data_IF_600109672426
#
_entry.id   IF_600109672426
#
_cell.length_a   1.000
_cell.length_b   1.000
_cell.length_c   1.000
_cell.angle_alpha   90.00
_cell.angle_beta   90.00
_cell.angle_gamma   90.00
#
_symmetry.space_group_name_H-M   'P 1'
#
loop_
_entity.id
_entity.type
_entity.pdbx_description
1 polymer ?
#
# COMPACT_ATOMS: atom_id res chain seq x y z
N UNK A 1 85.85 -69.69 5.31
CA UNK A 1 84.90 -69.32 4.56
C UNK A 1 85.26 -67.98 3.88
N UNK A 2 84.52 -67.42 3.05
CA UNK A 2 84.56 -65.84 2.61
C UNK A 2 83.84 -64.98 3.40
N UNK A 3 84.67 -63.34 3.35
CA UNK A 3 83.42 -62.35 3.30
C UNK A 3 82.38 -62.59 3.06
N UNK A 4 81.32 -61.98 3.50
CA UNK A 4 79.84 -61.75 3.12
C UNK A 4 80.13 -61.15 2.14
N UNK A 5 79.10 -61.28 1.23
CA UNK A 5 78.66 -60.62 0.27
C UNK A 5 77.52 -59.51 0.08
N UNK A 6 77.51 -58.21 -0.56
CA UNK A 6 76.66 -57.78 -0.80
C UNK A 6 75.17 -58.42 -0.16
N UNK A 7 74.32 -56.96 0.57
CA UNK A 7 72.94 -57.19 0.83
C UNK A 7 72.06 -57.29 -0.18
N UNK A 8 71.07 -58.42 -0.40
CA UNK A 8 70.06 -58.15 -1.05
C UNK A 8 68.78 -56.97 -1.08
N UNK A 9 68.39 -56.82 -2.06
CA UNK A 9 67.53 -55.73 -2.41
C UNK A 9 66.48 -56.03 -1.22
N UNK A 10 65.49 -55.20 -0.55
CA UNK A 10 64.68 -55.28 0.68
C UNK A 10 63.48 -55.80 -0.03
N UNK A 11 62.64 -56.87 0.86
CA UNK A 11 61.39 -57.32 0.41
C UNK A 11 60.62 -56.05 0.49
N UNK A 12 59.86 -55.92 -0.16
CA UNK A 12 58.72 -54.71 -0.26
C UNK A 12 57.64 -54.43 1.27
N UNK A 13 57.16 -55.80 1.91
CA UNK A 13 56.31 -55.84 2.36
C UNK A 13 57.07 -56.23 3.63
N UNK A 14 58.00 -57.23 3.78
CA UNK A 14 58.67 -56.93 5.06
C UNK A 14 59.84 -56.42 5.99
N UNK A 15 60.48 -56.00 4.61
CA UNK A 15 61.70 -55.52 4.82
C UNK A 15 62.91 -55.78 5.34
N UNK A 16 62.88 -57.28 5.18
CA UNK A 16 63.84 -58.25 5.44
C UNK A 16 64.95 -58.39 3.98
N UNK A 17 66.44 -58.36 4.31
CA UNK A 17 67.29 -58.67 3.41
C UNK A 17 67.87 -59.64 4.43
N UNK A 18 69.05 -60.17 3.11
CA UNK A 18 69.91 -61.38 3.15
C UNK A 18 70.92 -60.88 2.25
N UNK A 19 72.09 -61.71 3.06
CA UNK A 19 73.58 -61.78 2.26
C UNK A 19 74.21 -63.18 2.77
N UNK A 20 74.81 -63.93 1.92
CA UNK A 20 75.58 -64.66 1.80
C UNK A 20 76.99 -64.65 1.75
N UNK A 21 77.80 -65.64 2.20
CA UNK A 21 79.13 -66.29 2.12
C UNK A 21 79.34 -67.59 1.27
N UNK A 22 80.28 -67.73 0.64
CA UNK A 22 80.62 -69.00 0.43
C UNK A 22 81.53 -70.19 1.83
N UNK A 23 80.88 -71.53 1.93
CA UNK A 23 82.10 -71.98 2.62
C UNK A 23 83.07 -72.63 1.39
N UNK A 24 84.33 -72.22 1.71
CA UNK A 24 85.41 -72.03 0.77
C UNK A 24 86.04 -73.68 0.74
N UNK A 25 85.69 -74.60 2.57
CA UNK A 25 86.44 -75.62 2.29
C UNK A 25 84.97 -76.39 3.51
N UNK A 26 84.40 -77.59 2.77
CA UNK A 26 83.59 -78.31 4.03
C UNK A 26 84.29 -78.84 5.00
N UNK A 27 83.35 -79.46 6.44
CA UNK A 27 84.06 -80.20 7.28
C UNK A 27 84.44 -81.65 6.89
N UNK A 28 85.21 -82.55 6.78
CA UNK A 28 86.21 -83.81 7.06
C UNK A 28 85.63 -84.14 7.98
N UNK A 29 85.89 -85.44 8.19
CA UNK A 29 86.33 -86.44 9.00
C UNK A 29 86.11 -86.06 10.52
N UNK A 30 84.55 -85.45 10.60
CA UNK A 30 84.23 -85.59 11.86
C UNK A 30 84.08 -83.91 12.61
N UNK A 31 85.01 -82.79 11.94
CA UNK A 31 85.11 -81.73 11.92
C UNK A 31 83.99 -80.96 12.42
N UNK A 32 83.93 -80.04 13.03
CA UNK A 32 82.45 -78.99 13.43
C UNK A 32 81.66 -78.69 12.06
N UNK A 33 80.45 -78.38 12.48
CA UNK A 33 80.19 -77.90 11.37
C UNK A 33 80.56 -75.86 11.56
N UNK A 34 80.53 -75.94 9.89
CA UNK A 34 80.60 -74.20 9.31
C UNK A 34 79.11 -73.12 10.32
N UNK A 35 79.95 -72.28 10.86
CA UNK A 35 78.77 -71.52 10.92
C UNK A 35 77.46 -71.13 10.08
N UNK A 36 76.74 -70.28 9.98
CA UNK A 36 75.68 -70.19 8.88
C UNK A 36 76.05 -69.07 7.93
N UNK A 37 76.03 -69.74 7.02
CA UNK A 37 76.46 -68.99 5.43
C UNK A 37 76.06 -67.67 5.29
N UNK A 38 74.16 -67.46 5.69
CA UNK A 38 73.36 -66.66 5.67
C UNK A 38 73.18 -65.76 6.98
N UNK A 39 73.10 -64.45 6.64
CA UNK A 39 72.61 -63.32 7.58
C UNK A 39 71.63 -62.65 7.08
N UNK A 40 70.34 -62.62 8.15
CA UNK A 40 69.25 -62.09 8.26
C UNK A 40 69.14 -60.56 8.09
N UNK A 41 69.15 -59.20 7.86
CA UNK A 41 68.90 -58.40 8.43
C UNK A 41 67.43 -57.53 8.03
N UNK A 42 66.77 -56.33 8.36
CA UNK A 42 66.16 -55.93 8.31
C UNK A 42 66.48 -54.26 7.40
N UNK A 43 65.43 -53.43 6.45
CA UNK A 43 65.81 -52.39 6.77
C UNK A 43 65.06 -51.28 7.49
N UNK A 44 65.64 -50.05 7.12
CA UNK A 44 64.74 -48.85 7.85
C UNK A 44 63.35 -48.48 7.67
N UNK A 45 62.43 -48.58 8.73
CA UNK A 45 61.17 -48.31 8.15
C UNK A 45 60.71 -47.41 7.29
N UNK A 46 60.17 -46.75 6.51
CA UNK A 46 59.65 -45.35 6.02
C UNK A 46 58.57 -45.70 6.24
N UNK A 47 58.41 -44.50 6.76
CA UNK A 47 57.00 -44.07 7.61
C UNK A 47 55.93 -43.40 6.13
N UNK A 48 54.49 -43.38 5.98
CA UNK A 48 54.00 -42.68 5.25
C UNK A 48 53.96 -41.39 5.23
N UNK A 49 54.10 -40.72 4.13
CA UNK A 49 53.81 -39.58 3.92
C UNK A 49 52.99 -38.63 3.45
N UNK A 50 52.50 -38.07 3.74
CA UNK A 50 51.58 -37.34 3.25
C UNK A 50 51.10 -35.53 2.69
N UNK A 51 50.36 -35.34 1.64
CA UNK A 51 50.34 -33.95 1.54
C UNK A 51 50.09 -32.95 2.35
N UNK A 52 50.04 -31.68 1.89
CA UNK A 52 49.53 -30.53 2.96
C UNK A 52 47.74 -31.03 2.40
N UNK A 53 46.98 -30.12 3.45
CA UNK A 53 45.76 -30.65 2.56
C UNK A 53 45.31 -29.74 1.60
N UNK A 54 43.81 -30.47 1.08
CA UNK A 54 43.53 -28.97 0.13
C UNK A 54 42.64 -27.84 0.44
N UNK A 55 42.10 -27.40 -0.02
CA UNK A 55 40.52 -25.94 0.73
C UNK A 55 39.91 -26.77 0.71
N UNK A 56 38.84 -26.67 2.42
CA UNK A 56 37.52 -27.15 1.79
C UNK A 56 36.90 -26.79 0.64
N UNK A 57 36.55 -28.13 -0.10
CA UNK A 57 34.81 -27.52 -0.77
C UNK A 57 34.38 -26.79 -0.32
N UNK A 58 33.41 -26.77 -1.66
CA UNK A 58 31.85 -26.35 -1.17
C UNK A 58 31.08 -27.02 -0.14
N UNK A 59 30.29 -26.17 0.80
CA UNK A 59 29.03 -26.85 1.71
C UNK A 59 28.25 -27.29 0.62
N UNK A 60 28.11 -28.86 1.41
CA UNK A 60 27.02 -29.80 1.27
C UNK A 60 25.58 -29.34 1.65
N UNK A 61 24.69 -28.42 0.59
CA UNK A 61 23.48 -27.85 1.77
C UNK A 61 22.82 -28.90 2.00
N UNK A 62 22.81 -30.09 2.25
CA UNK A 62 21.87 -31.11 2.91
C UNK A 62 22.19 -31.85 3.88
N UNK A 63 23.96 -31.59 4.31
CA UNK A 63 24.59 -32.06 5.12
C UNK A 63 24.79 -30.82 6.04
N UNK A 64 25.02 -30.10 5.74
CA UNK A 64 25.77 -28.57 6.70
C UNK A 64 26.91 -28.68 6.49
N UNK A 65 27.74 -29.79 6.05
CA UNK A 65 29.44 -30.14 5.99
C UNK A 65 29.89 -29.86 4.91
N UNK A 66 31.44 -28.87 4.98
CA UNK A 66 32.58 -28.98 3.86
C UNK A 66 33.46 -30.12 4.01
N UNK A 67 34.13 -30.76 3.21
CA UNK A 67 35.22 -31.68 3.44
C UNK A 67 36.75 -31.07 2.42
N UNK A 68 37.91 -31.64 2.81
CA UNK A 68 38.96 -31.34 2.33
C UNK A 68 40.26 -32.51 2.22
N UNK A 69 40.55 -32.43 1.40
CA UNK A 69 41.30 -34.13 0.94
C UNK A 69 42.91 -33.74 1.60
N UNK A 70 43.95 -34.67 1.22
CA UNK A 70 44.84 -34.97 1.14
C UNK A 70 45.38 -35.84 0.30
N UNK A 71 46.84 -35.85 -0.58
CA UNK A 71 46.80 -37.80 -1.05
C UNK A 71 48.07 -38.00 -0.64
N UNK A 72 48.74 -39.39 -0.34
CA UNK A 72 49.94 -39.74 -0.04
C UNK A 72 51.13 -39.27 -0.89
N UNK A 73 51.74 -38.67 -0.48
CA UNK A 73 52.99 -38.36 -0.99
C UNK A 73 54.31 -39.89 -0.45
N UNK A 74 54.36 -40.63 -0.01
CA UNK A 74 55.30 -41.49 0.64
C UNK A 74 54.56 -42.54 0.76
N UNK A 75 54.59 -43.89 0.34
CA UNK A 75 53.92 -44.97 0.45
C UNK A 75 54.65 -45.96 1.75
N UNK A 76 53.90 -46.13 2.93
CA UNK A 76 55.13 -46.68 4.28
C UNK A 76 55.18 -48.29 3.23
N UNK A 77 56.99 -48.54 3.75
CA UNK A 77 57.35 -49.65 3.23
C UNK A 77 58.18 -50.09 4.44
N UNK A 78 58.42 -51.56 4.71
CA UNK A 78 59.66 -52.20 5.49
C UNK A 78 58.83 -52.14 7.17
N UNK A 79 57.39 -52.17 7.28
CA UNK A 79 56.74 -52.18 8.30
C UNK A 79 56.73 -50.38 8.80
N UNK A 80 56.48 -49.93 7.98
CA UNK A 80 56.57 -48.12 8.35
C UNK A 80 55.52 -47.70 9.02
N UNK A 81 54.83 -46.96 9.38
CA UNK A 81 53.46 -46.18 9.87
C UNK A 81 52.69 -46.48 8.46
N UNK A 82 51.12 -47.01 9.05
CA UNK A 82 50.07 -46.71 7.96
C UNK A 82 50.15 -45.13 8.09
N UNK A 83 49.43 -44.32 6.73
CA UNK A 83 49.30 -43.28 6.31
C UNK A 83 47.44 -42.86 7.17
N UNK A 84 47.57 -41.96 7.61
CA UNK A 84 46.27 -41.17 8.37
C UNK A 84 45.22 -40.85 7.50
N UNK A 85 43.97 -40.58 7.83
CA UNK A 85 43.06 -40.34 7.08
C UNK A 85 43.22 -39.09 6.00
N UNK A 86 42.46 -39.60 4.84
CA UNK A 86 43.18 -38.51 3.69
C UNK A 86 41.82 -38.11 3.14
N UNK A 87 40.84 -38.03 3.74
CA UNK A 87 39.83 -36.39 3.84
C UNK A 87 39.30 -36.43 5.21
N UNK A 88 38.90 -35.30 5.88
CA UNK A 88 38.48 -34.48 6.66
C UNK A 88 37.11 -33.45 5.99
N UNK A 89 36.58 -33.35 6.90
CA UNK A 89 35.11 -32.98 7.04
C UNK A 89 34.65 -31.87 8.52
N UNK A 90 34.20 -31.14 8.01
CA UNK A 90 33.81 -29.16 8.98
C UNK A 90 32.39 -29.51 8.90
N UNK A 91 31.75 -28.65 9.87
CA UNK A 91 30.89 -27.75 9.47
C UNK A 91 30.87 -26.56 9.27
N UNK A 92 29.97 -26.56 8.03
CA UNK A 92 29.68 -25.11 7.30
C UNK A 92 29.87 -23.70 8.04
N UNK A 93 30.69 -23.29 7.58
CA UNK A 93 30.93 -21.30 7.71
C UNK A 93 29.46 -20.99 8.33
N UNK A 94 28.77 -20.36 9.39
CA UNK A 94 27.64 -19.66 8.85
C UNK A 94 26.93 -17.89 8.66
N UNK A 95 25.89 -18.33 7.50
CA UNK A 95 25.93 -17.09 6.81
C UNK A 95 24.38 -16.65 7.21
N UNK A 96 24.57 -15.42 7.73
CA UNK A 96 23.58 -14.64 8.46
C UNK A 96 22.93 -14.23 7.12
N UNK A 97 21.80 -14.13 7.92
CA UNK A 97 20.72 -12.93 6.95
C UNK A 97 21.23 -11.39 6.45
N UNK A 98 20.86 -11.02 5.09
CA UNK A 98 21.11 -9.66 4.69
C UNK A 98 19.98 -9.44 4.81
N UNK A 99 19.73 -8.20 4.48
CA UNK A 99 18.23 -7.24 3.91
C UNK A 99 18.43 -6.14 2.93
N UNK A 100 17.81 -5.72 2.21
CA UNK A 100 17.77 -4.12 1.32
C UNK A 100 17.57 -3.08 2.54
N UNK A 101 17.91 -2.02 1.81
CA UNK A 101 17.27 -0.96 1.98
C UNK A 101 15.87 -1.23 2.52
N UNK A 102 15.24 -0.15 3.28
CA UNK A 102 13.77 0.32 3.46
C UNK A 102 13.59 0.44 2.12
N UNK A 103 12.02 0.22 1.40
CA UNK A 103 11.33 0.76 0.43
C UNK A 103 10.38 2.13 0.97
N UNK A 104 9.54 2.82 -0.14
CA UNK A 104 9.22 4.39 0.61
C UNK A 104 7.69 3.23 1.24
N UNK A 105 7.58 4.72 2.30
CA UNK A 105 6.52 4.22 3.02
C UNK A 105 5.15 4.28 2.40
N UNK A 106 4.24 3.54 3.05
CA UNK A 106 2.46 3.09 2.00
C UNK A 106 1.92 4.66 2.48
N UNK A 107 0.45 4.95 1.63
CA UNK A 107 -0.19 6.05 1.79
C UNK A 107 -0.82 5.23 3.78
N UNK A 108 -0.90 6.22 4.27
CA UNK A 108 -1.90 6.41 5.23
C UNK A 108 -3.33 5.57 5.56
N UNK A 109 -3.29 4.39 6.07
CA UNK A 109 -4.18 3.50 5.87
C UNK A 109 -5.07 4.33 6.75
N UNK A 110 -6.57 4.79 6.17
CA UNK A 110 -7.89 4.79 7.13
C UNK A 110 -8.46 4.45 8.36
N UNK A 111 -8.19 2.88 8.07
CA UNK A 111 -8.86 1.94 8.75
C UNK A 111 -7.77 1.38 10.00
N UNK A 112 -6.38 1.43 10.06
CA UNK A 112 -5.65 1.41 10.59
C UNK A 112 -5.03 2.83 11.44
N UNK A 113 -5.14 3.66 10.80
CA UNK A 113 -4.37 4.84 10.99
C UNK A 113 -2.62 4.70 11.09
N UNK A 114 -2.37 4.10 10.32
CA UNK A 114 -0.80 4.07 10.05
C UNK A 114 -0.36 3.70 8.64
N UNK A 115 0.89 4.16 8.33
CA UNK A 115 1.33 3.65 7.17
C UNK A 115 2.73 2.72 7.26
N UNK A 116 3.35 2.10 6.21
CA UNK A 116 3.71 0.74 6.85
C UNK A 116 5.12 0.65 5.29
N UNK A 117 6.22 0.62 5.61
CA UNK A 117 7.25 0.33 4.48
C UNK A 117 7.62 -0.98 4.73
N UNK A 118 8.60 -1.85 3.22
CA UNK A 118 8.90 -3.21 3.92
C UNK A 118 10.40 -3.23 3.00
N UNK A 119 11.07 -4.35 3.34
CA UNK A 119 12.52 -4.57 2.87
C UNK A 119 12.15 -5.96 2.66
N UNK A 120 13.16 -6.58 1.66
CA UNK A 120 13.52 -7.96 1.05
C UNK A 120 15.11 -8.38 1.52
N UNK A 121 14.63 -10.12 1.87
CA UNK A 121 16.11 -10.25 2.45
C UNK A 121 16.64 -10.27 1.01
N UNK A 122 17.71 -10.01 0.90
CA UNK A 122 19.39 -10.31 -0.17
C UNK A 122 20.15 -11.21 0.03
N UNK A 123 20.12 -11.99 0.94
CA UNK A 123 20.97 -13.29 1.45
C UNK A 123 20.27 -13.83 2.96
N UNK A 124 19.87 -15.01 2.51
CA UNK A 124 18.98 -16.03 3.20
C UNK A 124 19.90 -16.65 4.05
N UNK A 125 19.62 -16.75 5.08
CA UNK A 125 20.78 -17.30 6.81
C UNK A 125 20.57 -18.46 6.16
N UNK A 126 21.61 -19.75 6.37
CA UNK A 126 22.53 -21.00 5.68
C UNK A 126 22.96 -21.17 6.92
N UNK A 127 23.04 -22.84 7.50
CA UNK A 127 24.14 -23.10 8.10
C UNK A 127 23.66 -23.34 9.72
N UNK A 128 22.82 -22.15 10.37
CA UNK A 128 22.77 -22.25 11.45
C UNK A 128 23.03 -20.73 11.95
N UNK A 129 23.58 -19.91 10.52
CA UNK A 129 23.44 -17.99 10.60
C UNK A 129 22.37 -17.52 11.42
N UNK A 130 22.36 -16.56 11.71
CA UNK A 130 20.93 -15.29 12.37
C UNK A 130 20.60 -15.06 11.35
N UNK A 131 19.05 -14.92 11.84
CA UNK A 131 17.67 -15.28 10.87
C UNK A 131 17.96 -13.42 10.82
N UNK A 132 16.73 -13.54 9.79
CA UNK A 132 16.71 -11.96 9.46
C UNK A 132 15.92 -10.92 10.13
N UNK A 133 16.12 -10.03 10.53
CA UNK A 133 15.51 -8.90 11.12
C UNK A 133 14.31 -8.86 10.42
N UNK A 134 13.34 -8.11 11.40
CA UNK A 134 11.62 -7.35 10.72
C UNK A 134 11.40 -6.72 9.44
N UNK A 135 10.66 -7.64 8.45
CA UNK A 135 11.22 -7.29 7.36
C UNK A 135 10.02 -6.08 7.11
N UNK A 136 8.92 -5.49 7.93
CA UNK A 136 8.14 -4.55 7.60
C UNK A 136 8.03 -3.92 9.27
N UNK A 137 8.47 -2.66 8.68
CA UNK A 137 7.67 -1.48 10.00
C UNK A 137 6.35 -0.82 9.61
N UNK A 138 5.91 -0.05 10.98
CA UNK A 138 4.80 0.46 10.72
C UNK A 138 4.82 1.39 11.60
N UNK A 139 4.28 2.53 11.18
CA UNK A 139 4.43 3.89 12.18
C UNK A 139 2.90 4.87 12.05
N UNK A 140 2.50 5.31 13.04
CA UNK A 140 1.34 6.13 13.40
C UNK A 140 1.16 7.18 12.45
N UNK A 141 0.58 7.65 11.95
CA UNK A 141 -0.13 8.56 11.12
C UNK A 141 -1.96 9.10 11.11
N UNK A 142 -2.00 10.15 11.00
CA UNK A 142 -3.60 10.95 10.92
C UNK A 142 -3.83 11.33 9.57
N UNK A 143 -5.07 10.72 9.11
CA UNK A 143 -5.57 10.79 8.26
C UNK A 143 -6.63 12.26 8.48
N UNK A 144 -6.77 12.81 7.78
CA UNK A 144 -7.40 14.24 7.78
C UNK A 144 -9.09 13.60 7.91
N UNK A 145 -9.53 14.35 8.27
CA UNK A 145 -11.21 14.24 8.84
C UNK A 145 -11.86 14.30 7.72
N UNK A 146 -12.49 13.09 7.27
CA UNK A 146 -13.87 13.79 6.31
C UNK A 146 -14.83 14.70 6.59
N UNK A 147 -14.45 15.51 4.96
CA UNK A 147 -15.55 16.87 5.04
C UNK A 147 -16.77 16.22 4.24
N UNK A 148 -17.76 15.97 4.67
CA UNK A 148 -19.34 15.93 4.06
C UNK A 148 -19.63 16.84 3.00
N UNK A 149 -19.88 16.57 1.92
CA UNK A 149 -20.57 17.60 1.55
C UNK A 149 -21.87 18.45 1.89
N UNK A 150 -22.04 19.76 2.19
CA UNK A 150 -23.12 20.43 2.70
C UNK A 150 -23.35 21.21 1.56
N UNK A 151 -24.66 21.08 1.71
CA UNK A 151 -25.49 21.93 0.42
C UNK A 151 -26.62 22.80 0.80
N UNK A 152 -26.77 24.10 0.32
CA UNK A 152 -27.62 25.12 0.99
C UNK A 152 -29.33 24.60 0.58
N UNK A 153 -30.15 25.58 0.71
CA UNK A 153 -31.45 26.24 0.35
C UNK A 153 -31.59 25.90 -0.82
N UNK A 154 -33.07 24.97 -1.14
CA UNK A 154 -33.53 24.92 -2.82
C UNK A 154 -33.79 26.63 -3.42
N UNK A 155 -33.50 27.03 -4.25
CA UNK A 155 -34.19 27.79 -5.19
C UNK A 155 -35.89 27.88 -5.47
N UNK A 156 -36.55 28.61 -5.45
CA UNK A 156 -37.31 28.76 -5.55
C UNK A 156 -38.02 27.71 -7.35
N UNK A 157 -39.00 27.21 -7.35
CA UNK A 157 -38.99 26.46 -8.46
C UNK A 157 -39.41 27.37 -9.92
N UNK A 158 -38.90 26.85 -10.64
CA UNK A 158 -39.03 27.75 -12.36
C UNK A 158 -41.02 27.24 -12.34
N UNK A 159 -41.06 28.22 -13.03
CA UNK A 159 -42.13 28.47 -14.15
C UNK A 159 -42.68 26.98 -14.90
N UNK A 160 -43.78 26.71 -14.80
CA UNK A 160 -43.88 25.05 -15.38
C UNK A 160 -43.86 25.20 -17.23
N UNK A 161 -42.75 24.41 -17.46
CA UNK A 161 -42.71 24.49 -18.89
C UNK A 161 -43.79 23.83 -19.60
N UNK A 162 -44.39 24.44 -20.41
CA UNK A 162 -45.62 24.64 -21.03
C UNK A 162 -45.69 23.60 -21.77
N UNK A 163 -43.92 22.92 -22.35
CA UNK A 163 -44.77 21.64 -23.12
C UNK A 163 -44.47 20.01 -22.53
N UNK A 164 -43.63 20.01 -21.44
CA UNK A 164 -43.65 19.45 -20.74
C UNK A 164 -44.14 19.04 -19.68
N UNK A 165 -45.31 19.79 -18.76
CA UNK A 165 -45.63 20.00 -17.46
C UNK A 165 -44.80 19.94 -16.44
N UNK A 166 -43.62 20.39 -16.43
CA UNK A 166 -42.73 19.69 -15.39
C UNK A 166 -41.81 21.31 -15.24
N UNK A 167 -41.69 21.43 -13.82
CA UNK A 167 -40.34 22.25 -13.57
C UNK A 167 -39.42 21.96 -12.40
N UNK A 168 -38.59 22.79 -12.19
CA UNK A 168 -37.44 22.29 -11.64
C UNK A 168 -36.96 23.39 -10.53
N UNK A 169 -35.96 23.17 -9.91
CA UNK A 169 -35.74 23.98 -8.64
C UNK A 169 -34.13 23.20 -8.46
N UNK A 170 -33.05 24.23 -8.23
CA UNK A 170 -31.23 23.87 -7.83
C UNK A 170 -31.11 24.23 -6.81
N UNK A 171 -30.17 24.03 -6.04
CA UNK A 171 -29.22 24.60 -4.75
C UNK A 171 -27.83 24.01 -4.94
N UNK A 172 -27.17 25.09 -4.26
CA UNK A 172 -25.79 25.27 -4.37
C UNK A 172 -24.94 24.50 -3.47
N UNK A 173 -23.85 23.82 -3.80
CA UNK A 173 -23.07 23.14 -2.75
C UNK A 173 -22.23 24.35 -2.00
N UNK A 174 -22.55 24.38 -1.17
CA UNK A 174 -22.08 25.05 0.49
C UNK A 174 -20.49 24.89 0.79
N UNK A 175 -20.32 23.90 0.78
CA UNK A 175 -19.06 23.01 1.73
C UNK A 175 -18.70 21.86 0.69
N UNK A 176 -17.86 21.89 0.21
CA UNK A 176 -17.15 20.55 -0.88
C UNK A 176 -16.57 19.40 -0.22
N UNK A 177 -17.22 18.05 -0.63
CA UNK A 177 -16.64 17.05 0.08
C UNK A 177 -14.93 16.97 -0.11
N UNK A 178 -14.54 16.16 1.06
CA UNK A 178 -12.74 16.26 1.05
C UNK A 178 -12.41 15.25 1.71
N UNK A 179 -11.57 14.80 1.65
CA UNK A 179 -10.81 13.56 2.77
C UNK A 179 -11.44 12.10 2.77
N UNK A 180 -12.19 11.92 1.48
CA UNK A 180 -12.91 10.85 1.47
C UNK A 180 -14.28 11.00 2.13
N UNK A 181 -15.28 12.36 2.43
CA UNK A 181 -16.24 12.25 2.89
C UNK A 181 -17.72 12.14 1.83
N UNK A 182 -18.89 12.44 2.38
CA UNK A 182 -19.59 11.61 1.06
C UNK A 182 -19.95 12.69 0.29
N UNK A 183 -20.06 12.25 -1.10
CA UNK A 183 -20.71 13.24 -2.15
C UNK A 183 -21.89 13.71 -1.95
N UNK A 184 -22.37 15.12 -2.79
CA UNK A 184 -23.16 15.93 -2.72
C UNK A 184 -24.30 15.52 -3.53
N UNK A 185 -25.57 15.53 -2.41
CA UNK A 185 -26.82 14.61 -3.01
C UNK A 185 -27.04 15.70 -4.44
N UNK A 186 -27.78 15.44 -4.76
CA UNK A 186 -28.67 15.68 -5.91
C UNK A 186 -28.77 17.73 -6.08
N UNK A 187 -28.18 18.20 -6.65
CA UNK A 187 -28.07 19.85 -6.95
C UNK A 187 -29.37 20.25 -7.65
N UNK A 188 -30.26 19.03 -8.73
CA UNK A 188 -31.04 19.68 -9.15
C UNK A 188 -32.29 19.06 -8.69
N UNK A 189 -33.40 19.34 -8.50
CA UNK A 189 -35.16 18.49 -8.57
C UNK A 189 -36.04 19.03 -9.54
N UNK A 190 -36.19 17.56 -10.08
CA UNK A 190 -37.66 17.77 -10.87
C UNK A 190 -38.74 17.35 -10.56
N UNK A 191 -40.22 18.20 -10.59
CA UNK A 191 -40.88 18.30 -10.67
C UNK A 191 -42.18 18.33 -10.90
N UNK A 192 -43.23 17.44 -11.49
CA UNK A 192 -44.80 17.59 -11.93
C UNK A 192 -45.79 18.88 -11.74
N UNK A 193 -46.22 19.21 -12.69
CA UNK A 193 -47.12 20.66 -12.58
C UNK A 193 -48.39 20.39 -12.42
N UNK A 194 -48.77 19.30 -12.64
CA UNK A 194 -50.36 18.32 -12.32
C UNK A 194 -50.83 18.21 -11.00
N UNK A 195 -51.55 19.01 -11.43
CA UNK A 195 -52.43 18.92 -9.47
C UNK A 195 -52.41 20.55 -8.66
N UNK A 196 -51.22 21.09 -9.17
CA UNK A 196 -50.74 22.50 -8.94
C UNK A 196 -52.13 23.64 -9.03
N UNK A 197 -51.87 24.05 -7.68
CA UNK A 197 -53.35 25.17 -7.76
C UNK A 197 -52.56 26.53 -7.87
N UNK A 198 -53.75 27.53 -8.27
CA UNK A 198 -52.71 28.74 -8.34
C UNK A 198 -52.44 29.49 -7.28
N UNK A 199 -50.87 29.53 -7.07
CA UNK A 199 -50.15 29.99 -6.20
C UNK A 199 -49.61 31.48 -6.22
N UNK A 200 -50.76 32.40 -6.00
CA UNK A 200 -49.64 33.66 -6.12
C UNK A 200 -49.50 34.68 -5.55
N UNK A 201 -48.00 35.20 -5.57
CA UNK A 201 -47.46 36.53 -4.64
C UNK A 201 -48.11 37.11 -4.24
N UNK A 202 -47.58 37.89 -3.02
CA UNK A 202 -47.60 39.44 -2.53
C UNK A 202 -47.97 39.77 -3.50
N UNK A 203 -49.36 41.06 -3.61
CA UNK A 203 -48.45 42.17 -4.64
C UNK A 203 -47.45 43.24 -4.17
N UNK A 204 -47.21 43.81 -5.06
CA UNK A 204 -46.13 45.09 -5.16
C UNK A 204 -46.78 46.08 -4.59
N UNK A 205 -46.06 47.01 -3.83
CA UNK A 205 -46.88 48.35 -3.58
C UNK A 205 -47.36 48.85 -4.58
N UNK A 206 -48.33 49.82 -4.36
CA UNK A 206 -48.65 50.63 -5.83
C UNK A 206 -47.72 51.47 -6.06
N UNK A 207 -47.89 51.94 -7.37
CA UNK A 207 -46.66 53.11 -8.11
C UNK A 207 -46.46 54.04 -7.39
N UNK A 208 -45.76 54.38 -7.11
CA UNK A 208 -45.83 56.05 -6.45
C UNK A 208 -45.87 56.98 -7.15
N UNK A 209 -47.37 58.08 -7.14
CA UNK A 209 -48.05 58.95 -7.81
C UNK A 209 -49.24 58.53 -8.08
N UNK A 210 -49.67 58.78 -9.72
CA UNK A 210 -50.35 58.78 -10.53
C UNK A 210 -50.08 58.76 -12.16
N UNK A 211 -50.06 57.75 -12.91
CA UNK A 211 -49.46 58.00 -14.36
C UNK A 211 -50.54 58.68 -15.16
N UNK A 212 -50.24 59.17 -16.39
CA UNK A 212 -50.76 60.64 -17.40
C UNK A 212 -52.50 60.23 -17.74
N UNK A 213 -52.82 58.95 -17.27
CA UNK A 213 -54.12 58.40 -17.06
C UNK A 213 -54.85 58.75 -16.12
N UNK A 214 -54.52 59.17 -14.79
CA UNK A 214 -54.47 59.16 -13.34
C UNK A 214 -55.00 58.03 -12.91
N UNK A 215 -54.16 56.74 -13.13
CA UNK A 215 -54.01 55.53 -12.69
C UNK A 215 -52.73 55.12 -11.36
N UNK A 216 -53.00 54.45 -10.24
CA UNK A 216 -52.00 53.63 -10.05
C UNK A 216 -52.00 51.88 -10.51
N UNK A 217 -51.05 51.65 -10.55
CA UNK A 217 -50.46 50.25 -11.16
C UNK A 217 -49.91 49.55 -10.24
N UNK A 218 -50.28 48.07 -9.87
CA UNK A 218 -49.10 47.49 -9.04
C UNK A 218 -49.31 46.00 -9.46
N UNK A 219 -48.30 45.41 -9.03
CA UNK A 219 -48.43 44.06 -10.03
C UNK A 219 -47.90 42.70 -8.61
N UNK A 220 -48.22 41.56 -9.09
CA UNK A 220 -47.58 40.41 -8.80
C UNK A 220 -47.34 39.40 -9.71
N UNK A 221 -46.35 38.02 -8.79
CA UNK A 221 -45.51 37.13 -9.81
C UNK A 221 -47.03 36.13 -9.41
N UNK A 222 -46.90 35.15 -10.37
CA UNK A 222 -47.72 33.40 -10.18
C UNK A 222 -46.30 32.88 -9.90
N UNK A 223 -46.75 32.13 -8.80
CA UNK A 223 -45.70 31.36 -7.96
C UNK A 223 -45.75 30.16 -8.74
N UNK A 224 -47.12 29.56 -8.70
CA UNK A 224 -47.51 28.02 -9.18
C UNK A 224 -48.63 28.61 -9.73
N UNK A 225 -48.44 27.97 -10.74
CA UNK A 225 -49.12 27.96 -12.13
C UNK A 225 -49.73 26.33 -12.48
N UNK A 226 -50.83 25.90 -12.76
CA UNK A 226 -50.96 24.53 -12.92
C UNK A 226 -51.34 24.81 -14.45
N UNK A 227 -50.78 25.60 -15.11
CA UNK A 227 -50.92 25.16 -16.78
C UNK A 227 -51.54 24.57 -17.59
N UNK A 228 -52.96 24.46 -16.94
CA UNK A 228 -54.35 23.44 -17.69
C UNK A 228 -54.49 24.50 -19.00
N UNK A 229 -55.12 24.30 -19.78
CA UNK A 229 -56.07 24.99 -20.76
C UNK A 229 -57.43 25.69 -20.46
N UNK A 230 -57.19 25.24 -19.01
CA UNK A 230 -59.16 25.58 -18.76
C UNK A 230 -59.03 26.43 -17.58
N UNK A 231 -57.74 26.83 -16.55
CA UNK A 231 -57.44 27.07 -15.23
C UNK A 231 -56.49 28.06 -15.53
N UNK A 232 -56.70 29.72 -15.25
CA UNK A 232 -55.91 30.57 -15.52
C UNK A 232 -55.79 30.78 -14.26
N UNK A 233 -54.65 31.43 -14.36
CA UNK A 233 -54.30 32.09 -12.58
C UNK A 233 -55.00 33.26 -12.75
N UNK A 234 -55.54 34.25 -11.77
CA UNK A 234 -55.97 35.52 -11.78
C UNK A 234 -54.99 36.49 -12.05
N UNK A 235 -55.24 37.88 -12.34
CA UNK A 235 -54.21 38.55 -12.72
C UNK A 235 -53.26 39.06 -12.12
N UNK A 236 -52.04 38.90 -12.95
CA UNK A 236 -51.08 39.96 -12.13
C UNK A 236 -50.60 41.11 -11.99
N UNK A 237 -51.33 42.34 -12.39
CA UNK A 237 -52.18 43.84 -12.85
C UNK A 237 -52.92 44.17 -12.29
N UNK A 238 -52.98 44.84 -11.19
CA UNK A 238 -53.99 45.16 -10.43
C UNK A 238 -53.84 47.32 -11.16
N UNK A 239 -55.23 47.85 -10.83
CA UNK A 239 -54.96 49.39 -11.48
C UNK A 239 -56.03 49.44 -10.36
N UNK A 240 -55.53 50.87 -10.03
CA UNK A 240 -56.57 51.45 -9.11
C UNK A 240 -57.03 52.80 -9.27
N UNK A 241 -57.60 53.73 -9.23
CA UNK A 241 -58.19 55.54 -10.34
C UNK A 241 -57.68 56.01 -9.07
N UNK A 242 -57.05 57.10 -9.62
CA UNK A 242 -56.50 58.57 -8.41
C UNK A 242 -57.73 59.46 -8.95
N UNK A 243 -57.55 60.33 -7.60
CA UNK A 243 -58.74 61.00 -7.57
C UNK A 243 -57.93 62.54 -7.80
N UNK A 244 -59.26 62.26 -8.90
CA UNK A 244 -58.68 63.88 -9.30
C UNK A 244 -59.06 65.21 -8.76
N UNK A 245 -58.49 66.24 -8.48
CA UNK A 245 -58.27 67.33 -7.56
C UNK A 245 -59.14 68.47 -8.93
N UNK A 246 -60.44 68.93 -9.20
CA UNK A 246 -60.62 70.14 -9.81
C UNK A 246 -60.08 71.52 -9.58
N UNK A 247 -59.85 71.36 -7.97
CA UNK A 247 -58.76 72.86 -7.30
C UNK A 247 -57.47 72.79 -8.00
N UNK A 248 -56.98 72.14 -8.16
CA UNK A 248 -55.28 71.88 -8.47
C UNK A 248 -55.10 71.16 -9.91
N UNK A 249 -55.93 70.85 -10.54
CA UNK A 249 -55.74 70.29 -11.74
C UNK A 249 -54.88 68.90 -11.91
N UNK A 250 -55.07 68.02 -10.41
CA UNK A 250 -53.98 67.60 -10.70
C UNK A 250 -54.65 65.92 -10.07
N UNK A 251 -54.17 64.91 -10.15
CA UNK A 251 -54.24 63.50 -9.77
C UNK A 251 -53.69 62.80 -9.09
N UNK A 252 -54.05 62.71 -7.65
CA UNK A 252 -53.48 62.39 -6.45
C UNK A 252 -53.84 61.13 -6.08
N UNK A 253 -52.70 60.39 -5.58
CA UNK A 253 -53.24 58.88 -5.37
C UNK A 253 -54.14 58.91 -4.19
N UNK A 254 -55.41 57.81 -4.43
CA UNK A 254 -56.19 57.18 -3.40
C UNK A 254 -55.79 57.42 -2.10
N UNK A 255 -56.30 57.58 -0.77
CA UNK A 255 -56.04 57.67 0.60
C UNK A 255 -56.50 56.00 1.16
N UNK A 256 -55.49 55.16 1.33
CA UNK A 256 -55.21 53.81 1.19
C UNK A 256 -55.81 54.50 2.85
N UNK A 257 -56.20 55.06 3.54
CA UNK A 257 -56.33 54.73 5.06
C UNK A 257 -57.76 54.68 5.45
N UNK A 258 -58.36 54.29 4.44
CA UNK A 258 -59.60 53.88 4.70
C UNK A 258 -60.74 54.73 5.27
N UNK A 259 -60.22 56.24 5.23
CA UNK A 259 -61.18 57.04 5.99
C UNK A 259 -61.87 58.05 4.60
N UNK A 260 -63.17 57.60 4.47
CA UNK A 260 -64.06 58.89 4.02
C UNK A 260 -64.28 59.79 4.24
N UNK A 261 -63.82 61.12 3.91
CA UNK A 261 -64.29 62.26 3.95
C UNK A 261 -65.14 63.29 3.71
N UNK A 262 -66.50 62.93 4.35
CA UNK A 262 -67.84 63.83 4.20
C UNK A 262 -68.35 64.71 4.48
N UNK A 263 -68.02 66.41 3.85
CA UNK A 263 -68.43 67.55 4.66
C UNK A 263 -67.41 67.93 5.55
N UNK A 264 -65.88 67.96 5.17
CA UNK A 264 -64.32 68.26 6.06
C UNK A 264 -64.76 67.59 7.78
N UNK A 265 -65.20 66.15 8.00
CA UNK A 265 -65.35 65.40 8.81
C UNK A 265 -64.48 64.40 8.62
N UNK A 266 -62.98 63.44 9.33
CA UNK A 266 -62.88 62.29 9.40
C UNK A 266 -63.83 61.56 10.05
N UNK A 267 -64.22 60.02 8.90
CA UNK A 267 -65.24 59.60 10.39
C UNK A 267 -65.16 57.98 9.76
N UNK A 268 -64.07 56.93 10.75
CA UNK A 268 -63.55 55.63 10.30
C UNK A 268 -64.87 54.86 10.27
N UNK A 269 -65.00 53.69 9.52
CA UNK A 269 -65.87 52.91 8.78
C UNK A 269 -65.04 51.65 9.77
N UNK A 270 -65.58 51.21 10.83
CA UNK A 270 -65.21 49.83 11.65
C UNK A 270 -65.59 48.87 10.50
N UNK A 271 -64.20 48.17 9.90
CA UNK A 271 -64.71 46.68 8.71
C UNK A 271 -65.11 45.89 10.04
N UNK A 272 -66.33 45.31 9.82
CA UNK A 272 -67.05 44.32 10.40
C UNK A 272 -66.55 43.27 9.48
N UNK A 273 -65.66 42.10 9.66
CA UNK A 273 -65.20 41.01 9.20
C UNK A 273 -66.48 39.78 9.14
N UNK A 274 -67.18 38.96 8.49
CA UNK A 274 -67.20 38.01 8.52
C UNK A 274 -66.01 37.06 8.27
#
# INVERSE_FOLDING_TARGET
>A
MNDFGPWTACDPVTGAKTRTRTIQVAPMYGGSACPNATEQGFCDPIDCKLSDWSSFGACNATTELKTRTRTVSTLPLYGGAACLSLSETAACDPVNCQVSSWGSWSSCSASTLTWTHTRNITVAPLYGGIGCPSLTEAASCTVATPVNCVVGDWTAWTKCATRTGTRSRTRKVVTQPSNGGTACPALTEKGSCRGLECAMGEWTDWTNGCDDNGLQTRTRVILDDPYDCDDWCPETVDYRACDYSEANCDYSPPDDSGEVVVDGQVVALEAKAF
#
